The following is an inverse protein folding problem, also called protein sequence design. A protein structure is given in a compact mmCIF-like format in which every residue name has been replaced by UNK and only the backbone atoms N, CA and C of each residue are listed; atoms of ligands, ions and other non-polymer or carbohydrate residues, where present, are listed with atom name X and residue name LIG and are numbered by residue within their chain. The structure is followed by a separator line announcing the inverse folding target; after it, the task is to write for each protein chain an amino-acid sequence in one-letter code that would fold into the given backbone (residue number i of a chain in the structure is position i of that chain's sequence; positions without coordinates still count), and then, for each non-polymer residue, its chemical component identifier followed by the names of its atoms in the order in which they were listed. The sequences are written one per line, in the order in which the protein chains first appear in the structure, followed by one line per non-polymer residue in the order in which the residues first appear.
data_IF_438248024759
#
_entry.id   IF_438248024759
#
_cell.length_a   1.000
_cell.length_b   1.000
_cell.length_c   1.000
_cell.angle_alpha   90.00
_cell.angle_beta   90.00
_cell.angle_gamma   90.00
#
_symmetry.space_group_name_H-M   'P 1'
#
loop_
_entity.id
_entity.type
_entity.pdbx_description
1 polymer ?
#
# COMPACT_ATOMS: atom_id res chain seq x y z
N UNK A 1 11.92 -21.79 -19.13
CA UNK A 1 10.40 -21.09 -18.68
C UNK A 1 9.70 -20.94 -17.01
N UNK A 2 9.72 -20.12 -16.69
CA UNK A 2 9.99 -20.02 -15.26
C UNK A 2 8.33 -20.45 -14.90
N UNK A 3 7.91 -21.49 -13.95
CA UNK A 3 6.43 -21.61 -13.60
C UNK A 3 6.01 -20.74 -12.26
N UNK A 4 5.53 -19.60 -12.95
CA UNK A 4 4.45 -18.95 -12.37
C UNK A 4 3.28 -19.88 -12.20
N UNK A 5 3.07 -19.70 -10.59
CA UNK A 5 1.85 -20.33 -9.98
C UNK A 5 0.71 -19.90 -10.47
N UNK A 6 0.68 -18.68 -11.48
CA UNK A 6 -0.60 -17.92 -11.78
C UNK A 6 -1.22 -16.74 -10.23
N UNK A 7 -0.19 -16.57 -10.02
CA UNK A 7 0.16 -15.90 -8.99
C UNK A 7 -0.25 -14.33 -9.44
N UNK A 8 -0.89 -13.65 -9.44
CA UNK A 8 -1.63 -11.97 -9.78
C UNK A 8 -1.34 -11.33 -8.67
N UNK A 9 -1.32 -9.70 -8.87
CA UNK A 9 -1.64 -8.95 -7.59
C UNK A 9 -3.13 -9.03 -7.52
N UNK A 10 -4.07 -9.50 -8.00
CA UNK A 10 -5.75 -9.73 -7.64
C UNK A 10 -5.57 -11.24 -6.58
N UNK A 11 -4.80 -11.74 -6.85
CA UNK A 11 -4.56 -12.90 -5.51
C UNK A 11 -3.86 -12.59 -4.43
N UNK A 12 -3.72 -11.20 -4.11
CA UNK A 12 -2.55 -10.96 -3.02
C UNK A 12 -4.05 -10.20 -2.00
N UNK A 13 -3.73 -10.83 -1.08
CA UNK A 13 -4.42 -9.77 0.02
C UNK A 13 -2.92 -9.62 1.46
N UNK A 14 -4.01 -7.89 1.78
CA UNK A 14 -2.85 -6.88 2.34
C UNK A 14 -3.49 -6.41 3.48
N UNK A 15 -3.25 -7.04 4.63
CA UNK A 15 -3.51 -7.07 5.69
C UNK A 15 -3.36 -5.81 7.00
N UNK A 16 -4.00 -5.14 7.47
CA UNK A 16 -3.62 -3.81 8.31
C UNK A 16 -3.76 -4.57 9.64
N UNK A 17 -2.70 -4.68 9.99
CA UNK A 17 -2.69 -5.33 11.83
C UNK A 17 -2.39 -4.31 12.32
N UNK A 18 -3.48 -4.30 14.15
CA UNK A 18 -2.65 -3.10 14.55
C UNK A 18 -1.58 -2.68 15.58
N UNK A 19 -0.35 -2.95 15.08
CA UNK A 19 1.04 -2.89 15.45
C UNK A 19 1.94 -2.43 14.79
N UNK A 20 1.30 -1.50 13.40
CA UNK A 20 2.24 -0.76 12.75
C UNK A 20 2.97 -1.93 11.83
N UNK A 21 2.39 -2.93 11.12
CA UNK A 21 2.67 -3.82 10.46
C UNK A 21 1.26 -4.10 9.14
N UNK A 22 1.89 -4.47 7.84
CA UNK A 22 1.39 -5.72 6.81
C UNK A 22 1.55 -6.66 6.94
N UNK A 23 0.26 -7.69 6.84
CA UNK A 23 0.46 -9.15 6.53
C UNK A 23 0.28 -9.24 5.05
N UNK A 24 1.01 -10.12 4.58
CA UNK A 24 0.84 -10.29 3.22
C UNK A 24 0.48 -12.03 3.09
N UNK A 25 -0.79 -11.90 2.30
CA UNK A 25 -1.44 -13.13 1.98
C UNK A 25 -1.33 -13.31 0.14
N UNK A 26 -0.62 -14.47 0.32
CA UNK A 26 -0.87 -14.91 -1.47
C UNK A 26 -1.35 -16.48 -1.57
N UNK A 27 -1.40 -17.05 -2.30
CA UNK A 27 -1.54 -18.71 -2.68
C UNK A 27 0.17 -19.38 -1.92
N UNK A 28 0.23 -19.45 -1.36
CA UNK A 28 1.43 -20.65 -1.00
C UNK A 28 2.01 -19.63 0.38
N UNK A 29 1.37 -18.30 0.28
CA UNK A 29 3.22 -17.18 0.75
C UNK A 29 1.93 -16.51 1.94
N UNK A 30 2.22 -16.67 3.26
CA UNK A 30 2.19 -15.42 4.48
C UNK A 30 3.35 -14.81 5.15
N UNK A 31 3.58 -13.42 5.08
CA UNK A 31 4.45 -12.68 5.43
C UNK A 31 3.76 -11.87 6.16
N UNK A 32 4.76 -11.05 7.00
CA UNK A 32 4.57 -9.76 8.18
C UNK A 32 5.74 -8.91 7.74
N UNK A 33 5.07 -7.93 6.78
CA UNK A 33 6.31 -6.56 7.10
C UNK A 33 6.09 -5.61 8.63
N UNK A 34 6.84 -5.49 9.56
CA UNK A 34 6.82 -4.73 10.43
C UNK A 34 7.77 -3.20 10.11
N UNK A 35 6.70 -1.80 10.19
CA UNK A 35 7.35 -0.70 10.21
C UNK A 35 8.09 -0.07 11.16
N UNK A 36 9.14 0.85 11.27
CA UNK A 36 10.14 1.16 12.46
C UNK A 36 8.70 1.86 13.19
N UNK A 37 8.91 1.52 14.72
CA UNK A 37 8.17 2.41 15.77
C UNK A 37 8.41 4.07 15.76
N UNK A 38 9.77 3.89 15.08
CA UNK A 38 9.97 5.41 15.40
C UNK A 38 9.70 6.23 13.54
N UNK A 39 9.12 5.54 12.89
CA UNK A 39 8.43 5.87 11.91
C UNK A 39 6.72 7.22 12.12
N UNK A 40 7.08 8.30 11.67
CA UNK A 40 5.89 8.56 11.88
C UNK A 40 4.87 8.83 11.11
N UNK A 41 4.03 8.08 11.70
CA UNK A 41 2.69 8.09 11.57
C UNK A 41 1.55 8.92 10.70
N UNK A 42 1.61 8.97 9.07
CA UNK A 42 0.72 10.10 8.80
C UNK A 42 -0.37 9.40 7.17
N UNK A 43 -1.11 10.03 6.81
CA UNK A 43 -1.63 9.73 5.17
C UNK A 43 -0.76 9.70 4.70
N UNK A 44 0.68 9.74 4.29
CA UNK A 44 1.57 9.74 3.44
C UNK A 44 2.70 8.35 3.50
N UNK A 45 2.72 7.87 5.36
CA UNK A 45 2.85 6.68 5.54
C UNK A 45 2.84 5.45 4.75
N UNK A 46 3.17 4.52 4.28
CA UNK A 46 2.76 3.54 3.31
C UNK A 46 1.37 2.40 4.36
N UNK A 47 1.19 2.76 5.56
CA UNK A 47 -0.10 2.51 6.26
C UNK A 47 -1.36 3.43 5.94
N UNK A 48 -0.66 4.55 5.84
CA UNK A 48 -1.98 5.36 5.19
C UNK A 48 -1.95 5.51 4.03
N UNK A 49 -1.59 5.58 3.01
CA UNK A 49 -1.60 5.09 2.30
C UNK A 49 -2.43 4.14 1.56
N UNK A 50 -1.71 2.40 2.22
CA UNK A 50 -3.05 1.79 1.84
C UNK A 50 -4.50 1.43 2.57
N UNK A 51 -4.20 2.33 3.64
CA UNK A 51 -5.90 3.24 4.72
C UNK A 51 -6.80 3.35 3.27
N UNK A 52 -5.97 4.61 2.78
CA UNK A 52 -6.73 5.51 1.43
C UNK A 52 -7.23 4.39 0.48
N UNK A 53 -5.75 3.90 -0.13
CA UNK A 53 -6.38 2.59 -1.21
C UNK A 53 -7.09 1.77 -0.88
N UNK A 54 -7.51 1.50 0.44
CA UNK A 54 -8.52 0.30 1.15
C UNK A 54 -9.94 0.87 0.98
N UNK A 55 -9.68 1.95 1.26
CA UNK A 55 -11.66 2.99 1.01
C UNK A 55 -11.54 3.03 -0.05
N UNK A 56 -10.76 3.30 -1.01
CA UNK A 56 -11.36 4.10 -2.46
C UNK A 56 -10.90 3.11 -3.65
N UNK A 57 -10.04 1.85 -3.39
CA UNK A 57 -10.02 1.28 -4.95
C UNK A 57 -8.61 1.93 -5.29
N UNK A 58 -8.21 2.99 -5.21
CA UNK A 58 -7.34 3.74 -5.92
C UNK A 58 -6.07 4.71 -5.36
N UNK A 59 -4.97 5.46 -5.78
CA UNK A 59 -4.76 6.48 -5.43
C UNK A 59 -4.47 7.46 -5.93
N UNK A 60 -4.72 8.82 -5.35
CA UNK A 60 -4.63 10.29 -6.58
C UNK A 60 -3.48 10.85 -6.03
N UNK A 61 -2.38 11.69 -6.51
CA UNK A 61 -1.60 12.20 -6.24
C UNK A 61 -2.36 13.77 -6.42
N UNK A 62 -1.67 14.61 -5.54
CA UNK A 62 -2.23 16.21 -5.58
C UNK A 62 -1.98 16.70 -7.05
N UNK A 63 -2.79 17.45 -7.76
CA UNK A 63 -2.34 18.40 -9.12
C UNK A 63 -0.89 18.78 -9.20
N UNK A 64 -0.07 18.58 -10.52
CA UNK A 64 1.04 18.75 -10.61
C UNK A 64 1.62 20.04 -9.92
N UNK A 65 0.72 20.99 -9.98
CA UNK A 65 0.82 22.36 -9.03
C UNK A 65 1.07 22.85 -7.73
N UNK A 66 0.28 21.84 -7.22
CA UNK A 66 0.10 21.74 -5.87
C UNK A 66 1.66 22.24 -5.09
N UNK A 67 1.70 22.53 -4.24
CA UNK A 67 2.80 22.72 -3.56
C UNK A 67 3.61 21.29 -2.47
N UNK A 68 2.77 20.11 -2.47
CA UNK A 68 3.00 19.00 -2.05
C UNK A 68 2.96 17.76 -2.77
N UNK A 69 2.75 18.04 -3.83
CA UNK A 69 2.78 17.13 -5.57
C UNK A 69 4.04 16.53 -5.17
N UNK A 70 5.25 16.67 -5.32
CA UNK A 70 6.37 15.80 -5.30
C UNK A 70 6.65 15.33 -4.18
N UNK A 71 6.35 15.37 -2.53
CA UNK A 71 6.25 15.00 -1.07
C UNK A 71 5.67 13.94 -1.51
N UNK A 72 4.17 13.97 -2.28
CA UNK A 72 2.97 12.97 -1.88
C UNK A 72 3.65 12.11 -2.96
N UNK A 73 4.17 12.57 -3.99
CA UNK A 73 4.14 11.63 -5.53
C UNK A 73 5.63 10.48 -4.92
N UNK A 74 6.32 11.19 -4.38
CA UNK A 74 7.71 10.41 -4.12
C UNK A 74 7.05 9.18 -2.56
N UNK A 75 6.30 9.84 -2.01
CA UNK A 75 5.93 8.86 -0.44
C UNK A 75 5.23 7.92 -1.51
N UNK A 76 4.28 7.88 -2.27
CA UNK A 76 3.56 7.24 -3.00
C UNK A 76 4.52 5.98 -4.46
N UNK A 77 5.48 6.75 -4.96
CA UNK A 77 6.83 5.98 -5.36
C UNK A 77 7.61 5.17 -4.50
N UNK A 78 7.74 5.25 -3.54
CA UNK A 78 8.65 4.61 -2.68
C UNK A 78 7.22 3.50 -1.67
N UNK A 79 6.05 3.27 -1.33
CA UNK A 79 5.05 2.66 -1.42
C UNK A 79 5.16 1.43 -2.31
N UNK A 80 5.18 1.95 -3.50
CA UNK A 80 4.97 0.97 -4.87
C UNK A 80 6.28 -0.04 -4.65
N UNK A 81 7.00 0.99 -4.61
CA UNK A 81 8.83 0.01 -4.40
C UNK A 81 9.09 -0.96 -3.62
N UNK A 82 8.69 -0.65 -1.95
CA UNK A 82 8.20 -1.47 -1.25
C UNK A 82 7.02 -2.89 -1.38
N UNK A 83 6.09 -2.53 -2.04
CA UNK A 83 5.27 -4.17 -2.15
C UNK A 83 6.05 -5.25 -3.39
N UNK A 84 6.53 -4.24 -4.51
CA UNK A 84 7.25 -4.94 -5.55
C UNK A 84 8.75 -5.59 -4.64
N UNK A 85 9.35 -5.25 -3.36
CA UNK A 85 10.14 -5.86 -2.95
C UNK A 85 10.08 -6.97 -2.03
N UNK A 86 8.28 -7.05 -1.31
CA UNK A 86 7.52 -7.87 -0.43
C UNK A 86 7.33 -8.81 -1.22
N UNK A 87 7.09 -8.04 -2.88
CA UNK A 87 5.97 -9.43 -4.00
C UNK A 87 6.71 -9.29 -4.93
N UNK A 88 7.58 -9.74 -5.02
CA UNK A 88 8.49 -9.79 -6.65
C UNK A 88 7.99 -10.69 -7.37
N UNK A 89 6.86 -10.02 -7.92
CA UNK A 89 5.80 -10.11 -9.47
C UNK A 89 7.05 -9.64 -9.83
N UNK A 90 6.35 -9.57 -11.66
CA UNK A 90 6.69 -9.23 -12.79
C UNK A 90 5.96 -7.87 -12.94
N UNK A 91 4.98 -7.81 -12.52
CA UNK A 91 3.53 -6.81 -13.12
C UNK A 91 3.93 -6.03 -11.58
N UNK A 92 2.80 -4.64 -12.22
CA UNK A 92 2.87 -3.80 -11.36
C UNK A 92 1.59 -3.86 -10.52
N UNK A 93 1.89 -3.51 -9.08
CA UNK A 93 1.00 -3.45 -8.24
C UNK A 93 -0.22 -2.51 -8.51
N UNK A 94 -0.22 -1.43 -9.24
CA UNK A 94 -1.05 -0.27 -9.43
C UNK A 94 -1.18 -0.74 -11.29
N UNK A 95 -2.36 -0.05 -11.86
CA UNK A 95 -2.45 -0.04 -12.86
C UNK A 95 -2.99 1.75 -13.13
N UNK A 96 -2.41 2.76 -14.27
CA UNK A 96 -2.73 4.07 -14.21
C UNK A 96 -4.01 4.29 -14.91
N UNK A 97 -5.16 4.98 -14.61
CA UNK A 97 -6.04 5.23 -15.36
C UNK A 97 -6.40 6.63 -15.10
N UNK A 98 -6.71 7.85 -16.34
CA UNK A 98 -6.67 8.89 -16.17
C UNK A 98 -6.76 9.57 -14.94
N UNK A 99 -5.37 9.85 -14.59
CA UNK A 99 -4.37 10.24 -13.44
C UNK A 99 -4.67 9.61 -12.17
N UNK A 100 -5.14 8.55 -12.04
CA UNK A 100 -5.40 7.47 -10.77
C UNK A 100 -4.62 6.32 -10.94
N UNK A 101 -3.68 6.08 -9.77
CA UNK A 101 -3.27 4.84 -9.73
C UNK A 101 -4.13 3.73 -8.90
N UNK A 102 -4.98 3.05 -9.84
CA UNK A 102 -5.71 1.75 -9.60
C UNK A 102 -5.26 0.30 -8.98
N UNK A 103 -5.54 0.07 -7.31
CA UNK A 103 -4.80 -1.32 -6.99
C UNK A 103 -5.40 -2.15 -7.75
N UNK A 104 -4.41 -3.38 -7.84
CA UNK A 104 -4.72 -4.59 -8.03
C UNK A 104 -4.70 -5.76 -7.64
N UNK A 105 -4.76 -5.36 -6.14
CA UNK A 105 -4.13 -6.18 -4.62
C UNK A 105 -5.65 -5.48 -4.09
N UNK A 106 -6.20 -6.81 -2.90
CA UNK A 106 -6.81 -6.57 -2.08
C UNK A 106 -6.24 -5.57 -0.82
N UNK A 107 -6.81 -5.16 -0.29
CA UNK A 107 -6.68 -4.83 0.98
C UNK A 107 -8.16 -4.84 2.25
N UNK A 108 -7.64 -5.35 3.46
CA UNK A 108 -8.34 -5.89 4.66
C UNK A 108 -8.01 -4.74 5.83
N UNK A 109 -8.57 -3.73 6.31
CA UNK A 109 -8.42 -3.00 7.47
C UNK A 109 -8.98 -3.78 8.37
N UNK A 110 -8.62 -4.49 9.21
CA UNK A 110 -8.32 -5.00 10.89
C UNK A 110 -8.27 -4.15 11.52
N UNK A 111 -7.41 -2.94 11.73
CA UNK A 111 -6.72 -2.34 12.77
C UNK A 111 -7.76 -1.62 13.66
N UNK A 112 -7.28 -1.16 15.08
CA UNK A 112 -8.13 -0.45 15.85
C UNK A 112 -8.21 0.76 14.84
N UNK A 113 -9.01 1.65 15.80
CA UNK A 113 -10.00 2.95 15.47
C UNK A 113 -8.80 3.86 16.24
N UNK A 114 -8.19 3.72 16.87
CA UNK A 114 -6.69 4.52 17.53
C UNK A 114 -5.30 4.62 16.64
N UNK A 115 -5.13 3.30 15.75
CA UNK A 115 -4.25 3.49 15.15
C UNK A 115 -4.90 4.53 13.67
N UNK A 116 -5.91 3.96 13.23
CA UNK A 116 -6.45 4.63 12.54
C UNK A 116 -6.50 6.34 12.24
N UNK A 117 -6.85 6.65 13.95
CA UNK A 117 -6.92 8.17 13.90
C UNK A 117 -5.61 8.57 14.03
N UNK A 118 -4.46 8.13 14.67
CA UNK A 118 -3.13 8.78 14.70
C UNK A 118 -2.98 8.72 12.96
N UNK A 119 -3.09 7.83 12.24
CA UNK A 119 -2.22 8.26 10.91
C UNK A 119 -3.24 9.33 10.27
N UNK A 120 -4.79 9.54 10.33
CA UNK A 120 -4.96 10.57 10.34
C UNK A 120 -4.63 12.54 10.64
N UNK A 121 -4.64 12.38 11.76
CA UNK A 121 -4.33 13.12 12.56
C UNK A 121 -2.82 13.74 12.26
N UNK A 122 -2.13 12.82 11.95
CA UNK A 122 -0.23 13.03 12.02
C UNK A 122 0.31 13.51 10.66
#
# INVERSE_FOLDING_TARGET
MNCSNGLTWEKITIELAGNQSIRIKAPGQDKIHSFSKRSKLSKHHPLGILIQIGSKGYWENPPTYAAEYERVSKSFQRFRALLRELIPLAEEPFTDYQGLHIQRFNVKIDMPNELRSEINEG
#
